data_IF_159981930446
#
_entry.id   IF_159981930446
#
_cell.length_a   1.000
_cell.length_b   1.000
_cell.length_c   1.000
_cell.angle_alpha   90.00
_cell.angle_beta   90.00
_cell.angle_gamma   90.00
#
_symmetry.space_group_name_H-M   'P 1'
#
loop_
_entity.id
_entity.type
_entity.pdbx_description
1 polymer ?
#
# COMPACT_ATOMS: atom_id res chain seq x y z
N UNK A 1 -9.28 -69.40 -114.52
CA UNK A 1 -8.40 -68.19 -113.58
C UNK A 1 -8.05 -69.13 -112.18
N UNK A 2 -7.18 -68.84 -111.81
CA UNK A 2 -6.49 -68.60 -110.19
C UNK A 2 -7.36 -70.37 -109.59
N UNK A 3 -6.13 -71.23 -109.05
CA UNK A 3 -5.76 -71.29 -107.67
C UNK A 3 -6.04 -72.23 -107.09
N UNK A 4 -5.72 -72.94 -106.35
CA UNK A 4 -6.05 -74.31 -105.42
C UNK A 4 -6.02 -74.06 -104.45
N UNK A 5 -6.22 -75.44 -103.70
CA UNK A 5 -6.40 -76.20 -102.00
C UNK A 5 -5.05 -75.35 -101.55
N UNK A 6 -5.20 -75.67 -99.93
CA UNK A 6 -4.80 -76.80 -99.33
C UNK A 6 -5.03 -77.05 -97.93
N UNK A 7 -5.19 -78.49 -97.73
CA UNK A 7 -4.97 -79.13 -97.20
C UNK A 7 -5.39 -79.28 -95.33
N UNK A 8 -5.91 -80.34 -94.67
CA UNK A 8 -5.69 -81.07 -93.70
C UNK A 8 -5.21 -80.04 -92.32
N UNK A 9 -5.56 -80.46 -90.95
CA UNK A 9 -5.78 -81.89 -90.28
C UNK A 9 -6.72 -81.54 -89.24
N UNK A 10 -6.91 -82.97 -88.89
CA UNK A 10 -7.72 -83.65 -87.50
C UNK A 10 -7.72 -82.56 -86.28
N UNK A 11 -8.82 -82.77 -85.40
CA UNK A 11 -9.03 -83.58 -84.54
C UNK A 11 -10.23 -83.40 -83.07
N UNK A 12 -10.57 -84.25 -82.53
CA UNK A 12 -11.41 -84.53 -81.66
C UNK A 12 -12.08 -83.09 -81.15
N UNK A 13 -13.55 -83.97 -80.37
CA UNK A 13 -13.94 -83.75 -79.43
C UNK A 13 -13.53 -82.94 -78.15
N UNK A 14 -14.52 -82.07 -77.65
CA UNK A 14 -14.83 -81.58 -76.32
C UNK A 14 -16.26 -80.87 -75.93
N UNK A 15 -17.14 -81.20 -75.09
CA UNK A 15 -18.59 -80.11 -75.08
C UNK A 15 -18.09 -78.93 -73.71
N UNK A 16 -18.73 -78.12 -73.77
CA UNK A 16 -18.92 -76.52 -73.21
C UNK A 16 -18.83 -76.43 -72.06
N UNK A 17 -17.93 -75.82 -71.02
CA UNK A 17 -17.73 -75.31 -69.89
C UNK A 17 -18.84 -75.01 -68.66
N UNK A 18 -18.18 -75.08 -67.29
CA UNK A 18 -18.51 -73.38 -66.81
C UNK A 18 -17.43 -73.27 -66.10
N UNK A 19 -16.76 -71.86 -66.33
CA UNK A 19 -16.44 -70.85 -65.63
C UNK A 19 -15.49 -70.81 -64.91
N UNK A 20 -14.41 -69.86 -65.02
CA UNK A 20 -12.99 -69.33 -64.43
C UNK A 20 -13.74 -68.65 -63.48
N UNK A 21 -12.81 -68.72 -62.20
CA UNK A 21 -12.84 -67.49 -60.86
C UNK A 21 -11.02 -67.71 -60.74
N UNK A 22 -10.75 -66.53 -61.40
CA UNK A 22 -8.66 -66.49 -61.03
C UNK A 22 -9.03 -65.01 -60.28
N UNK A 23 -8.86 -65.56 -58.71
CA UNK A 23 -8.82 -64.86 -57.88
C UNK A 23 -7.76 -63.98 -58.08
N UNK A 24 -7.49 -62.81 -57.66
CA UNK A 24 -7.02 -61.73 -57.55
C UNK A 24 -5.73 -61.52 -57.25
N UNK A 25 -4.65 -61.25 -57.09
CA UNK A 25 -3.81 -60.58 -56.21
C UNK A 25 -4.50 -59.66 -55.29
N UNK A 26 -4.07 -59.29 -53.92
CA UNK A 26 -4.37 -58.27 -53.22
C UNK A 26 -3.38 -56.69 -53.69
N UNK A 27 -4.09 -55.66 -54.22
CA UNK A 27 -3.83 -54.80 -54.52
C UNK A 27 -3.88 -53.76 -53.08
N UNK A 28 -2.87 -53.13 -52.57
CA UNK A 28 -2.59 -51.96 -52.25
C UNK A 28 -3.10 -50.94 -51.12
N UNK A 29 -3.22 -51.17 -49.74
CA UNK A 29 -3.85 -50.43 -49.21
C UNK A 29 -4.03 -48.71 -49.59
N UNK A 30 -5.31 -48.66 -49.39
CA UNK A 30 -5.81 -47.68 -49.37
C UNK A 30 -5.93 -46.47 -48.16
N UNK A 31 -5.54 -45.52 -48.02
CA UNK A 31 -5.18 -44.77 -46.71
C UNK A 31 -6.79 -44.07 -46.45
N UNK A 32 -7.45 -44.13 -45.49
CA UNK A 32 -8.48 -43.63 -44.83
C UNK A 32 -8.20 -42.65 -44.33
N UNK A 33 -9.99 -41.70 -44.78
CA UNK A 33 -9.89 -40.65 -44.01
C UNK A 33 -9.75 -40.40 -42.49
N UNK A 34 -10.73 -41.18 -41.60
CA UNK A 34 -10.40 -41.90 -40.53
C UNK A 34 -9.24 -41.52 -39.90
N UNK A 35 -8.06 -41.86 -40.52
CA UNK A 35 -6.92 -42.17 -39.80
C UNK A 35 -6.31 -40.79 -39.68
N UNK A 36 -6.58 -39.49 -40.90
CA UNK A 36 -5.94 -38.41 -40.47
C UNK A 36 -6.71 -37.32 -39.48
N UNK A 37 -7.82 -37.79 -39.35
CA UNK A 37 -9.02 -37.23 -38.16
C UNK A 37 -8.52 -37.44 -36.66
N UNK A 38 -7.63 -39.03 -36.66
CA UNK A 38 -7.30 -39.60 -35.36
C UNK A 38 -5.89 -38.98 -35.03
N UNK A 39 -4.98 -39.01 -36.32
CA UNK A 39 -4.01 -38.08 -36.38
C UNK A 39 -4.14 -36.72 -35.77
N UNK A 40 -4.74 -35.61 -35.62
CA UNK A 40 -5.18 -34.29 -35.57
C UNK A 40 -5.75 -34.51 -34.23
N UNK A 41 -6.58 -35.32 -33.90
CA UNK A 41 -7.15 -35.04 -32.66
C UNK A 41 -5.82 -35.53 -31.96
N UNK A 42 -4.91 -36.57 -31.69
CA UNK A 42 -4.13 -37.27 -31.05
C UNK A 42 -3.01 -35.81 -31.17
N UNK A 43 -2.54 -35.24 -32.00
CA UNK A 43 -1.78 -33.94 -31.89
C UNK A 43 -2.64 -32.95 -31.16
N UNK A 44 -3.42 -32.42 -31.37
CA UNK A 44 -4.39 -31.43 -30.37
C UNK A 44 -4.19 -31.76 -28.98
N UNK A 45 -4.39 -33.24 -28.88
CA UNK A 45 -4.40 -33.72 -27.28
C UNK A 45 -3.13 -33.55 -26.49
N UNK A 46 -1.92 -33.65 -27.28
CA UNK A 46 -0.58 -33.64 -26.65
C UNK A 46 -0.22 -32.12 -26.91
N UNK A 47 -0.46 -31.01 -27.72
CA UNK A 47 -0.46 -29.95 -27.93
C UNK A 47 -1.11 -29.17 -26.15
N UNK A 48 -2.38 -29.79 -25.67
CA UNK A 48 -3.57 -29.11 -24.87
C UNK A 48 -2.29 -29.81 -23.21
N UNK A 49 -1.87 -30.91 -23.31
CA UNK A 49 -1.20 -31.61 -22.66
C UNK A 49 0.60 -30.66 -22.05
N UNK A 50 1.00 -30.39 -23.20
CA UNK A 50 2.33 -29.80 -23.22
C UNK A 50 2.29 -27.87 -22.62
N UNK A 51 1.15 -27.75 -23.07
CA UNK A 51 0.37 -26.16 -22.95
C UNK A 51 0.24 -26.64 -20.97
N UNK A 52 -0.76 -27.29 -20.75
CA UNK A 52 -0.77 -27.24 -19.51
C UNK A 52 0.28 -27.92 -18.28
N UNK A 53 1.44 -28.59 -18.91
CA UNK A 53 2.53 -28.62 -18.22
C UNK A 53 3.38 -27.44 -17.92
N UNK A 54 3.54 -26.67 -19.26
CA UNK A 54 4.12 -25.46 -19.08
C UNK A 54 3.71 -24.50 -18.61
N UNK A 55 2.56 -24.20 -18.50
CA UNK A 55 1.51 -23.57 -17.45
C UNK A 55 1.43 -24.27 -15.75
N UNK A 56 2.12 -25.36 -15.36
CA UNK A 56 1.88 -25.38 -14.06
C UNK A 56 3.68 -25.82 -13.79
N UNK A 57 4.45 -25.61 -14.57
CA UNK A 57 5.63 -25.32 -14.34
C UNK A 57 5.92 -24.09 -14.57
N UNK A 58 5.09 -22.92 -15.15
CA UNK A 58 5.33 -21.51 -14.76
C UNK A 58 4.46 -21.08 -13.77
N UNK A 59 3.19 -21.59 -13.48
CA UNK A 59 2.87 -21.36 -12.22
C UNK A 59 3.73 -21.92 -10.87
N UNK A 60 4.42 -23.06 -10.55
CA UNK A 60 5.34 -23.46 -9.30
C UNK A 60 6.36 -22.22 -9.77
N UNK A 61 7.48 -22.14 -10.68
CA UNK A 61 8.47 -21.74 -11.03
C UNK A 61 8.04 -20.44 -10.01
N UNK A 62 6.91 -19.57 -10.15
CA UNK A 62 6.55 -18.24 -9.59
C UNK A 62 6.09 -18.66 -8.36
N UNK A 63 5.32 -19.33 -7.88
CA UNK A 63 5.02 -19.82 -6.69
C UNK A 63 6.30 -19.80 -5.57
N UNK A 64 7.67 -20.07 -5.84
CA UNK A 64 8.58 -21.08 -5.65
C UNK A 64 9.13 -19.67 -5.29
N UNK A 65 9.56 -19.00 -6.09
CA UNK A 65 10.32 -17.16 -6.16
C UNK A 65 9.55 -16.72 -5.35
N UNK A 66 7.77 -16.42 -5.07
CA UNK A 66 7.48 -15.58 -4.52
C UNK A 66 7.97 -16.07 -2.74
N UNK A 67 7.81 -17.52 -2.49
CA UNK A 67 7.79 -18.06 -1.31
C UNK A 67 9.24 -17.97 -0.88
N UNK A 68 10.34 -17.69 -1.59
CA UNK A 68 12.02 -17.57 -1.24
C UNK A 68 12.08 -15.90 -0.87
N UNK A 69 11.60 -15.40 -2.10
CA UNK A 69 10.81 -13.69 -1.43
C UNK A 69 10.65 -13.03 -0.09
N UNK A 70 9.92 -14.33 0.08
CA UNK A 70 9.07 -14.22 1.19
C UNK A 70 9.66 -14.28 2.76
N UNK A 71 10.52 -15.59 2.49
CA UNK A 71 11.24 -16.13 3.59
C UNK A 71 12.85 -15.67 3.59
N UNK A 72 12.97 -14.97 2.78
CA UNK A 72 14.54 -14.00 2.94
C UNK A 72 13.92 -12.78 3.73
N UNK A 73 12.83 -12.13 3.03
CA UNK A 73 12.71 -10.81 3.85
C UNK A 73 11.91 -10.88 5.41
N UNK A 74 11.53 -12.10 5.38
CA UNK A 74 10.51 -12.17 6.85
C UNK A 74 11.69 -12.26 7.69
N UNK A 75 13.32 -12.80 7.91
CA UNK A 75 13.49 -12.69 9.24
C UNK A 75 14.53 -11.10 9.23
N UNK A 76 14.23 -10.68 8.33
CA UNK A 76 15.00 -9.35 8.28
C UNK A 76 13.71 -8.61 8.87
N UNK A 77 12.77 -8.55 8.09
CA UNK A 77 11.31 -7.99 9.29
C UNK A 77 11.13 -8.33 10.90
N UNK A 78 11.25 -9.20 10.87
CA UNK A 78 11.11 -9.94 12.20
C UNK A 78 11.82 -9.50 13.29
N UNK A 79 13.36 -9.51 12.71
CA UNK A 79 14.37 -8.81 13.63
C UNK A 79 14.03 -7.21 13.87
N UNK A 80 13.64 -6.99 12.73
CA UNK A 80 13.45 -5.07 12.97
C UNK A 80 11.98 -4.86 13.97
N UNK A 81 10.85 -5.73 13.74
CA UNK A 81 10.01 -5.58 14.85
C UNK A 81 10.70 -6.01 15.87
N UNK A 82 10.98 -6.67 16.19
CA UNK A 82 11.87 -7.42 17.15
C UNK A 82 12.39 -6.18 18.26
N UNK A 83 13.36 -5.06 17.09
CA UNK A 83 14.21 -4.24 17.68
C UNK A 83 12.87 -2.80 18.08
N UNK A 84 11.82 -2.70 17.14
CA UNK A 84 10.97 -1.63 17.65
C UNK A 84 9.97 -2.37 18.92
N UNK A 85 10.23 -3.24 19.61
CA UNK A 85 9.37 -4.22 20.73
C UNK A 85 9.86 -3.50 22.17
N UNK A 86 8.60 -3.05 22.59
CA UNK A 86 9.18 -2.03 24.07
C UNK A 86 10.00 -1.03 23.74
N UNK A 87 9.95 -0.21 22.94
CA UNK A 87 10.70 0.95 22.64
C UNK A 87 9.51 2.15 22.42
N UNK A 88 9.44 3.26 23.36
CA UNK A 88 8.68 4.30 23.07
C UNK A 88 9.05 5.12 21.98
N UNK A 89 8.25 5.78 21.11
CA UNK A 89 8.97 6.53 20.22
C UNK A 89 8.49 7.86 20.28
N UNK A 90 9.14 8.88 20.40
CA UNK A 90 8.39 10.43 20.61
C UNK A 90 8.69 10.92 19.40
N UNK A 91 7.53 11.86 18.85
CA UNK A 91 7.87 12.44 17.57
C UNK A 91 6.76 13.62 17.31
N UNK A 92 7.15 14.51 16.40
CA UNK A 92 6.33 15.24 16.21
C UNK A 92 5.64 15.45 14.74
N UNK A 93 4.82 16.24 13.75
CA UNK A 93 4.35 15.81 12.36
C UNK A 93 5.52 16.50 11.75
N UNK A 94 5.42 16.33 10.42
CA UNK A 94 6.20 17.38 9.45
C UNK A 94 6.22 18.97 9.88
N UNK A 95 7.01 19.51 9.73
CA UNK A 95 7.15 20.95 10.18
C UNK A 95 6.48 21.63 11.27
N UNK A 96 6.87 20.46 12.19
CA UNK A 96 6.21 20.69 13.56
C UNK A 96 8.14 21.03 14.72
N UNK A 97 8.36 21.40 15.40
CA UNK A 97 9.51 21.47 16.25
C UNK A 97 8.89 21.22 17.79
N UNK A 98 9.68 20.00 18.08
CA UNK A 98 9.37 19.38 19.27
C UNK A 98 10.25 20.02 20.33
N UNK A 99 9.50 20.30 21.67
CA UNK A 99 9.99 20.95 22.35
C UNK A 99 9.58 20.95 23.93
N UNK A 100 10.05 20.07 25.09
CA UNK A 100 9.79 19.93 26.20
C UNK A 100 8.08 18.98 26.27
N UNK A 101 8.13 17.61 25.76
CA UNK A 101 7.15 16.95 25.17
C UNK A 101 6.02 17.43 24.54
N UNK A 102 5.96 18.82 23.91
CA UNK A 102 5.20 19.15 22.75
C UNK A 102 5.82 19.80 21.70
N UNK A 103 4.92 19.82 20.42
CA UNK A 103 5.25 19.76 19.48
C UNK A 103 4.52 21.18 18.94
N UNK A 104 5.25 22.37 18.49
CA UNK A 104 5.01 23.58 18.11
C UNK A 104 5.29 23.81 16.58
N UNK A 105 4.03 24.51 15.79
CA UNK A 105 4.14 24.95 14.81
C UNK A 105 4.01 26.52 14.10
N UNK A 106 5.21 27.04 13.89
CA UNK A 106 5.12 28.56 13.34
C UNK A 106 4.28 28.36 11.79
N UNK A 107 3.60 29.47 11.77
CA UNK A 107 2.93 29.77 10.68
C UNK A 107 4.11 30.49 9.71
N UNK A 108 3.63 30.23 8.27
CA UNK A 108 4.39 30.86 7.09
C UNK A 108 3.55 31.46 6.82
N UNK A 109 2.01 32.06 7.01
CA UNK A 109 1.16 33.03 6.63
C UNK A 109 0.73 33.81 7.75
N UNK A 110 -0.27 35.12 7.45
CA UNK A 110 -0.84 35.87 8.64
C UNK A 110 -2.37 35.71 8.42
N UNK A 111 -2.86 35.94 9.72
CA UNK A 111 -4.05 35.62 9.73
C UNK A 111 -4.31 36.39 11.01
N UNK A 112 -5.32 36.85 11.41
CA UNK A 112 -6.03 37.27 13.00
C UNK A 112 -6.33 36.20 13.63
N UNK A 113 -6.41 36.73 15.11
CA UNK A 113 -6.09 36.18 16.61
C UNK A 113 -7.41 34.78 16.20
N UNK A 114 -8.45 35.42 16.10
CA UNK A 114 -9.41 33.95 15.88
C UNK A 114 -9.43 32.67 14.61
N UNK A 115 -8.97 33.44 13.82
CA UNK A 115 -8.15 33.02 12.15
C UNK A 115 -7.16 31.51 12.56
N UNK A 116 -6.30 32.50 13.25
CA UNK A 116 -5.43 31.93 13.67
C UNK A 116 -5.56 30.63 14.64
N UNK A 117 -6.61 30.54 15.84
CA UNK A 117 -6.77 29.49 16.68
C UNK A 117 -7.54 28.81 15.93
N UNK A 118 -8.40 29.05 14.96
CA UNK A 118 -8.98 28.13 14.55
C UNK A 118 -8.20 27.62 13.44
N UNK A 119 -7.30 27.73 12.84
CA UNK A 119 -6.31 27.13 11.96
C UNK A 119 -5.37 26.04 12.94
N UNK A 120 -5.09 26.70 14.17
CA UNK A 120 -4.71 25.00 15.43
C UNK A 120 -5.17 24.26 15.38
N UNK A 121 -7.17 24.74 15.23
CA UNK A 121 -7.56 23.78 16.17
C UNK A 121 -8.02 22.73 14.66
N UNK A 122 -7.93 22.88 13.44
CA UNK A 122 -7.72 22.26 12.10
C UNK A 122 -6.95 21.06 12.09
N UNK A 123 -5.36 21.18 12.94
CA UNK A 123 -4.48 20.79 13.31
C UNK A 123 -4.35 19.60 14.57
N UNK A 124 -5.40 19.70 15.07
CA UNK A 124 -5.59 19.04 16.23
C UNK A 124 -4.61 19.78 17.51
N UNK A 125 -4.84 21.03 17.38
CA UNK A 125 -3.68 22.00 18.16
C UNK A 125 -4.94 22.99 18.56
N UNK A 126 -3.93 24.04 19.48
CA UNK A 126 -4.64 25.79 20.14
C UNK A 126 -2.80 26.15 19.98
N UNK A 127 -3.69 27.76 19.90
CA UNK A 127 -2.49 28.40 19.81
C UNK A 127 -1.86 28.42 21.10
N UNK A 128 -0.42 28.38 21.19
CA UNK A 128 0.90 28.43 21.92
C UNK A 128 0.63 28.82 23.21
N UNK A 129 0.48 27.80 24.45
CA UNK A 129 0.28 28.30 25.72
C UNK A 129 1.99 28.55 26.15
N UNK A 130 2.51 29.59 26.38
CA UNK A 130 4.03 29.82 26.66
C UNK A 130 3.74 29.81 28.14
N UNK A 131 3.58 29.23 28.99
CA UNK A 131 3.17 29.21 30.10
C UNK A 131 4.52 29.41 30.91
N UNK A 132 5.45 29.17 30.44
CA UNK A 132 6.75 29.38 31.31
C UNK A 132 7.83 29.92 30.57
N UNK A 133 8.68 30.75 30.73
CA UNK A 133 9.69 31.55 30.03
C UNK A 133 10.31 30.43 29.30
N UNK A 134 10.85 29.26 29.82
CA UNK A 134 12.03 28.35 29.41
C UNK A 134 11.09 27.61 28.30
N UNK A 135 9.30 27.92 28.01
CA UNK A 135 8.78 27.41 26.82
C UNK A 135 8.83 27.94 25.59
N UNK A 136 10.15 29.21 25.72
CA UNK A 136 9.62 30.45 24.37
C UNK A 136 11.29 30.06 23.98
N UNK A 137 12.39 29.51 24.37
CA UNK A 137 13.71 29.64 24.33
C UNK A 137 13.89 28.87 22.88
N UNK A 138 13.31 28.01 22.38
CA UNK A 138 13.41 27.54 21.09
C UNK A 138 13.00 28.51 19.43
N UNK A 139 12.02 29.06 20.31
CA UNK A 139 11.17 29.75 19.73
C UNK A 139 12.11 30.80 18.33
N UNK A 140 11.64 31.04 17.17
CA UNK A 140 12.59 31.90 16.62
C UNK A 140 12.47 33.37 16.87
N UNK A 141 13.20 34.63 16.93
CA UNK A 141 13.40 35.58 17.09
C UNK A 141 13.25 36.40 15.66
N UNK A 142 12.06 37.03 15.34
CA UNK A 142 12.13 38.00 14.56
C UNK A 142 10.61 38.65 13.89
N UNK A 143 9.95 38.21 14.32
CA UNK A 143 8.52 37.93 14.31
C UNK A 143 7.51 38.55 15.35
N UNK A 144 6.48 39.02 15.09
CA UNK A 144 5.24 38.67 15.97
C UNK A 144 4.20 37.87 15.86
N UNK A 145 4.26 36.90 16.60
CA UNK A 145 3.43 35.92 17.03
C UNK A 145 2.14 35.83 17.67
N UNK A 146 1.38 35.69 17.11
CA UNK A 146 -0.26 35.00 17.94
C UNK A 146 -0.18 33.93 18.90
N UNK A 147 -0.52 33.90 20.40
CA UNK A 147 -0.41 33.06 21.13
C UNK A 147 -1.62 33.21 22.09
N UNK A 148 -1.47 32.11 22.54
CA UNK A 148 -3.00 31.41 23.43
C UNK A 148 -3.64 32.53 24.37
N UNK A 149 -2.54 33.65 24.54
CA UNK A 149 -3.24 34.43 25.92
C UNK A 149 -4.66 35.65 25.53
N UNK A 150 -5.45 35.97 26.25
CA UNK A 150 -6.07 36.79 25.76
C UNK A 150 -6.81 37.58 27.50
N UNK A 151 -7.43 38.98 26.75
CA UNK A 151 -8.01 39.14 28.54
C UNK A 151 -9.59 38.92 28.45
N UNK A 152 -9.72 38.39 29.52
CA UNK A 152 -11.25 37.97 30.02
C UNK A 152 -11.05 38.50 31.34
N UNK A 153 -12.50 38.89 31.65
CA UNK A 153 -12.89 38.91 33.32
C UNK A 153 -11.71 40.07 33.77
N UNK A 154 -11.30 40.75 33.63
CA UNK A 154 -10.23 41.92 34.06
C UNK A 154 -8.89 41.06 34.07
N UNK A 155 -8.99 40.03 33.43
CA UNK A 155 -7.33 39.22 33.58
C UNK A 155 -7.08 38.65 32.61
N UNK A 156 -5.62 38.02 32.44
CA UNK A 156 -5.10 37.42 31.38
C UNK A 156 -4.95 36.21 31.71
N UNK A 157 -5.91 35.36 30.45
CA UNK A 157 -6.17 33.90 31.01
C UNK A 157 -5.50 33.16 29.37
N UNK A 158 -4.84 31.61 29.66
CA UNK A 158 -4.88 31.51 28.79
C UNK A 158 -6.33 30.50 28.36
N UNK A 159 -5.73 29.79 26.97
CA UNK A 159 -7.18 28.86 26.30
C UNK A 159 -7.55 28.04 27.33
N UNK A 160 -6.56 27.15 28.09
CA UNK A 160 -7.65 26.27 29.01
C UNK A 160 -7.78 26.74 30.55
N UNK A 161 -7.76 28.40 30.23
CA UNK A 161 -9.01 29.24 31.72
C UNK A 161 -8.19 29.55 32.49
N UNK A 162 -6.48 28.74 32.76
CA UNK A 162 -5.88 29.03 33.67
C UNK A 162 -5.30 30.53 33.89
N UNK A 163 -5.24 31.58 34.76
CA UNK A 163 -4.61 32.98 34.53
C UNK A 163 -3.09 32.63 34.33
N UNK A 164 -2.32 33.63 33.46
CA UNK A 164 -1.47 34.54 33.05
C UNK A 164 -0.34 35.02 34.42
N UNK A 165 0.40 33.54 34.87
CA UNK A 165 1.47 33.96 35.88
C UNK A 165 2.84 35.08 35.81
N UNK A 166 2.94 34.93 34.45
CA UNK A 166 3.79 35.93 33.60
C UNK A 166 3.25 37.44 33.06
N UNK A 167 3.52 38.29 33.67
CA UNK A 167 3.37 39.58 33.21
C UNK A 167 2.97 39.50 31.10
N UNK A 168 1.74 40.07 30.92
CA UNK A 168 1.49 40.30 29.98
C UNK A 168 1.83 42.22 29.65
N UNK A 169 2.90 42.62 28.62
CA UNK A 169 2.51 44.19 28.79
C UNK A 169 1.52 44.57 27.59
N UNK A 170 0.75 45.72 28.08
CA UNK A 170 -0.07 46.09 27.36
C UNK A 170 -0.58 47.67 27.32
N UNK A 171 -0.57 48.31 26.36
CA UNK A 171 -0.26 49.53 26.48
C UNK A 171 -1.39 50.28 25.75
N UNK A 172 -2.58 49.77 25.23
CA UNK A 172 -3.26 50.09 24.11
C UNK A 172 -4.62 49.31 24.64
N UNK A 173 -4.52 48.94 25.65
CA UNK A 173 -5.98 48.03 26.16
C UNK A 173 -6.17 47.49 25.01
N UNK A 174 -5.63 46.48 24.35
CA UNK A 174 -6.12 45.57 23.26
C UNK A 174 -5.81 43.77 23.77
N UNK A 175 -7.47 43.45 23.66
CA UNK A 175 -7.01 41.54 24.27
C UNK A 175 -7.01 40.63 24.01
N UNK A 176 -5.75 40.61 22.31
CA UNK A 176 -5.24 39.57 22.09
C UNK A 176 -3.57 39.79 22.41
N UNK A 177 -2.99 38.63 22.88
CA UNK A 177 -1.49 38.42 23.51
C UNK A 177 -1.01 38.15 22.64
N UNK A 178 0.44 38.40 22.29
CA UNK A 178 1.31 38.41 20.85
C UNK A 178 2.57 37.98 21.68
N UNK A 179 3.66 37.42 21.16
CA UNK A 179 4.72 36.80 21.58
C UNK A 179 5.68 37.94 20.50
N UNK A 180 6.51 38.84 21.14
CA UNK A 180 7.76 39.11 20.70
C UNK A 180 8.92 38.88 21.35
N UNK A 181 10.09 38.95 20.66
CA UNK A 181 11.18 38.91 21.10
C UNK A 181 11.32 37.66 22.95
N UNK A 182 10.38 36.91 22.74
CA UNK A 182 10.25 36.26 23.71
C UNK A 182 9.25 36.51 25.30
N UNK A 183 9.12 38.01 24.93
CA UNK A 183 8.15 38.65 25.87
C UNK A 183 7.13 38.64 25.57
N UNK A 184 5.96 38.78 26.32
CA UNK A 184 4.36 38.50 26.31
C UNK A 184 4.09 40.42 26.04
N UNK A 185 3.03 40.69 24.95
CA UNK A 185 2.57 41.84 24.71
C UNK A 185 1.42 41.71 24.04
N UNK A 186 0.53 42.88 23.87
CA UNK A 186 -0.96 42.74 23.65
C UNK A 186 -0.84 43.87 21.94
N UNK A 187 -1.98 43.40 21.33
CA UNK A 187 -2.34 43.65 20.41
C UNK A 187 -3.50 43.41 19.84
N UNK A 188 -3.88 44.34 18.10
CA UNK A 188 -5.61 44.19 18.14
C UNK A 188 -5.36 43.22 17.70
N UNK A 189 -7.13 42.31 18.18
CA UNK A 189 -7.28 41.32 17.29
C UNK A 189 -7.12 40.76 15.80
N UNK A 190 -7.93 41.79 16.05
CA UNK A 190 -8.18 41.88 14.09
C UNK A 190 -6.39 41.93 12.98
N UNK A 191 -5.40 42.18 13.99
CA UNK A 191 -4.13 42.51 12.70
C UNK A 191 -3.96 40.81 12.46
N UNK A 192 -3.30 41.22 11.06
CA UNK A 192 -2.88 39.69 10.48
C UNK A 192 -1.27 39.82 10.24
N UNK A 193 -1.11 38.84 11.46
CA UNK A 193 0.37 38.49 12.26
C UNK A 193 0.72 37.15 12.36
N UNK A 194 1.86 36.68 11.98
CA UNK A 194 2.07 34.89 12.13
C UNK A 194 1.68 34.80 13.41
N UNK A 195 1.71 33.19 13.63
CA UNK A 195 1.39 32.72 15.00
C UNK A 195 1.89 31.55 14.75
N UNK A 196 1.29 30.74 16.72
CA UNK A 196 2.37 29.32 17.40
C UNK A 196 1.02 28.62 17.40
N UNK A 197 0.89 27.50 16.88
CA UNK A 197 -0.07 26.48 17.48
C UNK A 197 1.20 25.68 18.05
N UNK A 198 0.41 24.46 19.03
CA UNK A 198 1.04 23.58 20.23
C UNK A 198 0.17 22.35 20.51
N UNK A 199 0.67 21.57 20.41
CA UNK A 199 -0.03 20.24 20.53
C UNK A 199 0.68 19.42 21.62
N UNK A 200 0.34 18.21 22.31
CA UNK A 200 1.19 17.38 23.24
C UNK A 200 1.84 16.66 21.83
N UNK A 201 2.89 16.23 22.21
CA UNK A 201 3.99 15.44 21.53
C UNK A 201 3.43 13.93 21.41
N UNK A 202 3.83 13.34 19.84
CA UNK A 202 2.82 11.98 20.15
C UNK A 202 3.44 10.88 20.55
N UNK A 203 3.15 10.06 20.96
CA UNK A 203 3.98 8.86 21.77
C UNK A 203 3.14 8.00 21.16
N UNK A 204 4.33 6.55 19.92
CA UNK A 204 4.20 5.25 19.94
C UNK A 204 4.44 4.36 20.91
N UNK A 205 3.73 3.06 21.15
CA UNK A 205 4.89 2.79 21.28
C UNK A 205 3.84 1.08 21.34
N UNK A 206 4.78 -0.24 20.92
CA UNK A 206 4.26 -1.50 19.94
C UNK A 206 4.18 -2.12 21.98
N UNK A 207 3.04 -2.92 21.56
CA UNK A 207 2.46 -3.62 22.86
C UNK A 207 3.30 -5.44 22.38
N UNK A 208 3.51 -5.74 23.29
CA UNK A 208 4.24 -7.38 23.17
C UNK A 208 3.07 -8.46 23.68
N UNK A 209 2.11 -8.12 23.27
CA UNK A 209 1.18 -9.27 23.57
C UNK A 209 1.12 -10.68 22.81
N UNK A 210 1.95 -12.06 22.86
CA UNK A 210 1.71 -13.33 21.90
C UNK A 210 1.02 -13.36 21.20
N UNK A 211 -0.67 -13.26 21.68
CA UNK A 211 -1.88 -13.61 21.33
C UNK A 211 -2.68 -12.51 20.28
N UNK A 212 -1.69 -10.86 20.52
CA UNK A 212 -2.46 -9.87 19.93
C UNK A 212 -1.34 -8.54 19.77
N UNK A 213 -0.21 -8.97 19.03
CA UNK A 213 0.36 -7.60 18.89
C UNK A 213 -0.36 -6.32 17.99
N UNK A 214 0.11 -4.99 18.57
CA UNK A 214 -0.64 -3.97 18.47
C UNK A 214 0.10 -2.62 18.78
N UNK A 215 -0.36 -1.48 18.08
CA UNK A 215 0.00 -0.39 18.03
C UNK A 215 -0.47 0.47 19.27
N UNK A 216 0.51 1.31 20.16
CA UNK A 216 -0.73 2.33 20.49
C UNK A 216 -0.31 3.95 20.01
N UNK A 217 -1.05 4.81 19.75
CA UNK A 217 -1.35 5.68 19.64
C UNK A 217 -0.97 6.95 20.55
N UNK A 218 -0.54 7.78 21.49
CA UNK A 218 -1.25 8.36 22.12
C UNK A 218 -1.99 7.69 23.34
N UNK A 219 -1.47 6.36 23.37
CA UNK A 219 -1.98 6.09 24.42
C UNK A 219 -3.72 4.97 24.15
N UNK A 220 -4.03 4.97 22.74
CA UNK A 220 -5.17 4.42 22.30
C UNK A 220 -4.82 3.50 21.62
N UNK A 221 -5.22 2.35 21.13
CA UNK A 221 -4.74 1.18 20.77
C UNK A 221 -5.73 1.19 19.51
N UNK A 222 -4.79 0.98 18.60
CA UNK A 222 -5.44 0.97 17.19
C UNK A 222 -5.76 -0.33 16.53
N UNK A 223 -4.68 -1.19 16.82
CA UNK A 223 -4.90 -2.84 15.74
C UNK A 223 -5.04 -3.54 16.64
N UNK A 224 -5.79 -4.81 16.16
CA UNK A 224 -5.90 -5.89 16.78
C UNK A 224 -5.42 -7.06 15.55
N UNK A 225 -4.01 -7.23 15.44
CA UNK A 225 -3.59 -8.17 14.54
C UNK A 225 -4.40 -9.20 14.68
N UNK A 226 -5.26 -9.79 14.16
CA UNK A 226 -5.51 -11.41 14.48
C UNK A 226 -4.42 -12.52 13.50
N UNK A 227 -4.36 -12.79 14.13
CA UNK A 227 -3.24 -13.99 13.72
C UNK A 227 -4.45 -15.21 13.37
N UNK A 228 -4.79 -14.93 12.24
CA UNK A 228 -5.42 -15.83 11.24
C UNK A 228 -4.67 -16.85 11.01
N UNK A 229 -4.33 -17.99 11.63
CA UNK A 229 -3.62 -19.13 12.04
C UNK A 229 -4.13 -19.51 10.53
N UNK A 230 -3.01 -19.63 9.64
CA UNK A 230 -3.30 -20.35 8.06
C UNK A 230 -2.84 -21.97 8.80
N UNK A 231 -3.91 -22.54 8.81
CA UNK A 231 -3.81 -24.16 9.05
C UNK A 231 -3.74 -24.71 7.24
N UNK A 232 -2.53 -25.29 7.30
CA UNK A 232 -2.00 -25.96 5.69
C UNK A 232 -1.56 -27.40 6.95
#
# INVERSE_FOLDING_TARGET
MRAPEPREEENSSTFPRPKETQQAFPQRCQSYPWFYASLSLSILCLLLLIVSITLGALYHTCLNNAELSLNQTRPDLLQKWEALRGQEYKFCPEEWRPWKGKCYFVSKETKNWNSSQQNCVSREAHLAMLKEPTDREFLPIGNKYWVGVNYLNDRWVWLDGMESRFPVMSYYNDPCGILISRHLFTWSCSNRIHWICEKPIVQLRFHQDPNLPGISVNGVKHIHIANEKVET
#
